data_IF_607236131296
#
_entry.id   IF_607236131296
#
_cell.length_a   1.000
_cell.length_b   1.000
_cell.length_c   1.000
_cell.angle_alpha   90.00
_cell.angle_beta   90.00
_cell.angle_gamma   90.00
#
_symmetry.space_group_name_H-M   'P 1'
#
loop_
_entity.id
_entity.type
_entity.pdbx_description
1 polymer ?
#
# COMPACT_ATOMS: atom_id res chain seq x y z
N UNK A 1 23.24 30.07 -62.40
CA UNK A 1 23.67 30.66 -60.68
C UNK A 1 22.99 29.47 -60.22
N UNK A 2 23.50 28.27 -59.85
CA UNK A 2 22.36 27.41 -58.52
C UNK A 2 22.36 27.85 -57.48
N UNK A 3 21.41 28.05 -56.49
CA UNK A 3 21.45 28.51 -54.94
C UNK A 3 21.78 26.56 -54.55
N UNK A 4 22.13 26.59 -53.70
CA UNK A 4 22.39 25.40 -52.92
C UNK A 4 20.94 24.64 -51.64
N UNK A 5 19.94 23.81 -51.97
CA UNK A 5 19.25 23.29 -51.22
C UNK A 5 19.76 22.30 -49.64
N UNK A 6 19.80 23.11 -48.99
CA UNK A 6 21.09 22.92 -47.60
C UNK A 6 20.16 23.63 -46.82
N UNK A 7 19.65 23.10 -45.37
CA UNK A 7 19.27 23.65 -44.35
C UNK A 7 17.64 23.65 -44.09
N UNK A 8 16.72 22.71 -44.03
CA UNK A 8 15.93 22.13 -43.27
C UNK A 8 15.80 20.77 -42.96
N UNK A 9 16.60 20.75 -42.07
CA UNK A 9 16.36 19.46 -41.11
C UNK A 9 17.27 19.21 -39.64
N UNK A 10 16.69 20.24 -38.81
CA UNK A 10 17.30 20.78 -37.68
C UNK A 10 15.95 21.62 -36.78
N UNK A 11 15.02 20.51 -36.61
CA UNK A 11 14.22 21.61 -35.91
C UNK A 11 13.32 20.21 -35.24
N UNK A 12 13.50 18.57 -34.98
CA UNK A 12 12.16 17.70 -35.00
C UNK A 12 13.14 16.77 -33.88
N UNK A 13 13.63 17.13 -32.88
CA UNK A 13 13.21 16.58 -31.50
C UNK A 13 14.29 17.45 -30.25
N UNK A 14 13.88 17.21 -29.15
CA UNK A 14 12.92 16.11 -28.59
C UNK A 14 11.30 16.21 -27.74
N UNK A 15 10.50 15.94 -27.41
CA UNK A 15 9.73 16.25 -26.62
C UNK A 15 9.34 14.59 -26.30
N UNK A 16 10.16 13.80 -26.16
CA UNK A 16 9.83 12.53 -25.81
C UNK A 16 10.53 12.00 -24.12
N UNK A 17 10.92 12.80 -23.68
CA UNK A 17 11.20 13.05 -22.03
C UNK A 17 10.81 13.06 -20.83
N UNK A 18 9.86 13.59 -21.03
CA UNK A 18 8.80 13.84 -19.43
C UNK A 18 8.28 12.83 -18.78
N UNK A 19 7.97 11.32 -19.02
CA UNK A 19 7.13 10.51 -18.89
C UNK A 19 7.91 9.39 -18.31
N UNK A 20 8.96 9.64 -17.05
CA UNK A 20 9.24 9.45 -16.38
C UNK A 20 9.74 9.64 -14.97
N UNK A 21 8.75 9.80 -14.15
CA UNK A 21 8.38 9.80 -12.58
C UNK A 21 7.85 9.36 -11.67
N UNK A 22 7.25 7.81 -12.36
CA UNK A 22 6.02 7.93 -11.29
C UNK A 22 6.41 6.21 -11.10
N UNK A 23 7.20 6.69 -10.04
CA UNK A 23 8.18 4.96 -9.74
C UNK A 23 7.54 5.05 -8.63
N UNK A 24 6.87 4.42 -8.05
CA UNK A 24 6.09 3.35 -7.00
C UNK A 24 4.27 3.16 -7.14
N UNK A 25 3.32 3.76 -7.96
CA UNK A 25 2.31 3.33 -8.36
C UNK A 25 2.12 1.87 -9.67
N UNK A 26 2.17 0.79 -9.06
CA UNK A 26 2.35 -0.17 -9.85
C UNK A 26 0.68 -0.01 -10.65
N UNK A 27 0.24 0.36 -11.42
CA UNK A 27 -1.38 0.47 -11.98
C UNK A 27 -1.16 -0.38 -12.38
N UNK A 28 -0.95 -1.83 -12.61
CA UNK A 28 -1.17 -3.21 -13.03
C UNK A 28 -2.24 -3.96 -12.49
N UNK A 29 -2.13 -3.69 -11.12
CA UNK A 29 -3.18 -4.08 -9.99
C UNK A 29 -4.04 -3.50 -9.60
N UNK A 30 -4.64 -2.37 -9.79
CA UNK A 30 -5.86 -1.48 -9.74
C UNK A 30 -6.52 -2.38 -10.66
N UNK A 31 -7.51 -2.54 -10.58
CA UNK A 31 -8.69 -3.00 -10.92
C UNK A 31 -9.07 -4.39 -10.97
N UNK A 32 -8.13 -5.40 -10.51
CA UNK A 32 -7.93 -6.24 -10.22
C UNK A 32 -8.31 -6.98 -9.24
N UNK A 33 -8.94 -8.49 -9.16
CA UNK A 33 -9.12 -8.92 -7.80
C UNK A 33 -7.54 -9.52 -6.65
N UNK A 34 -7.82 -8.69 -5.78
CA UNK A 34 -6.76 -8.94 -4.83
C UNK A 34 -6.30 -10.10 -4.66
N UNK A 35 -5.07 -10.85 -4.86
CA UNK A 35 -4.38 -12.10 -4.78
C UNK A 35 -4.76 -12.15 -3.24
N UNK A 36 -5.61 -13.60 -3.09
CA UNK A 36 -5.76 -14.29 -1.81
C UNK A 36 -4.59 -15.04 -1.21
N UNK A 37 -4.55 -14.93 0.04
CA UNK A 37 -3.62 -15.67 1.36
C UNK A 37 -3.89 -16.14 2.38
N UNK A 38 -3.66 -16.71 2.97
CA UNK A 38 -3.52 -17.34 4.72
C UNK A 38 -2.18 -17.25 5.02
N UNK A 39 -2.40 -16.31 6.26
CA UNK A 39 -1.10 -16.00 6.91
C UNK A 39 -1.26 -16.61 8.32
N UNK A 40 -0.32 -17.27 8.98
CA UNK A 40 -0.75 -17.35 10.55
C UNK A 40 0.73 -17.23 11.03
N UNK A 41 1.07 -16.75 12.01
CA UNK A 41 1.97 -16.19 13.37
C UNK A 41 1.80 -17.28 14.62
N UNK A 42 1.07 -18.38 14.76
CA UNK A 42 0.59 -18.99 15.56
C UNK A 42 0.12 -17.91 16.83
N UNK A 43 -0.50 -16.99 16.65
CA UNK A 43 -1.29 -15.82 17.72
C UNK A 43 -2.35 -15.59 16.91
N UNK A 44 -2.28 -14.85 15.41
CA UNK A 44 -3.46 -14.67 14.80
C UNK A 44 -2.64 -15.17 13.39
N UNK A 45 -4.29 -15.28 13.10
CA UNK A 45 -4.50 -16.60 11.49
C UNK A 45 -5.44 -15.32 10.90
N UNK A 46 -4.84 -14.52 9.58
CA UNK A 46 -5.23 -13.98 8.73
C UNK A 46 -5.85 -14.68 7.73
N UNK A 47 -6.82 -14.41 6.64
CA UNK A 47 -7.14 -15.26 5.70
C UNK A 47 -8.01 -14.31 4.71
N UNK A 48 -7.66 -13.49 3.59
CA UNK A 48 -8.43 -12.22 2.72
C UNK A 48 -9.53 -12.53 2.36
N UNK A 49 -9.64 -14.09 1.86
CA UNK A 49 -11.06 -14.19 1.55
C UNK A 49 -12.35 -13.81 2.73
N UNK A 50 -11.78 -14.07 4.14
CA UNK A 50 -12.70 -14.03 5.09
C UNK A 50 -13.38 -12.76 5.24
N UNK A 51 -12.36 -11.82 4.60
CA UNK A 51 -13.40 -10.55 4.60
C UNK A 51 -13.78 -9.79 3.07
N UNK A 52 -14.25 -10.79 2.59
CA UNK A 52 -15.33 -10.20 1.75
C UNK A 52 -16.97 -9.82 1.90
N UNK A 53 -17.41 -9.25 1.02
CA UNK A 53 -18.51 -8.22 1.79
C UNK A 53 -17.95 -6.43 2.68
N UNK A 54 -16.73 -6.72 2.89
CA UNK A 54 -16.07 -5.63 3.60
C UNK A 54 -14.98 -4.77 2.40
N UNK A 55 -14.62 -2.95 3.21
CA UNK A 55 -13.43 -2.71 2.73
C UNK A 55 -12.48 -2.96 3.65
N UNK A 56 -11.63 -3.24 2.77
CA UNK A 56 -9.98 -3.81 3.15
C UNK A 56 -8.77 -2.51 3.12
N UNK A 57 -8.55 -2.03 4.05
CA UNK A 57 -7.23 -1.51 4.14
C UNK A 57 -5.88 -2.93 4.37
N UNK A 58 -5.32 -3.09 3.27
CA UNK A 58 -4.15 -4.15 3.49
C UNK A 58 -2.86 -3.71 3.73
N UNK A 59 -2.40 -3.25 4.59
CA UNK A 59 -1.29 -2.43 5.00
C UNK A 59 0.33 -3.62 5.53
N UNK A 60 1.45 -3.13 4.72
CA UNK A 60 2.43 -3.52 4.89
C UNK A 60 3.23 -2.82 5.33
N UNK A 61 3.97 -3.46 6.77
CA UNK A 61 4.93 -2.28 7.77
C UNK A 61 5.77 -3.26 8.54
N UNK A 62 6.60 -2.60 8.77
CA UNK A 62 7.79 -3.33 10.20
C UNK A 62 8.14 -2.18 11.14
N UNK A 63 8.23 -3.35 12.20
CA UNK A 63 8.58 -1.90 13.63
C UNK A 63 9.82 -1.46 13.81
N UNK A 64 10.61 -1.54 12.39
CA UNK A 64 11.93 -0.95 12.06
C UNK A 64 12.01 -0.20 11.17
N UNK A 65 10.82 0.52 10.58
CA UNK A 65 10.38 1.48 9.36
C UNK A 65 9.45 2.53 9.75
N UNK A 66 10.87 3.46 9.99
CA UNK A 66 10.74 4.45 10.20
C UNK A 66 9.04 5.33 9.86
N UNK A 67 9.22 5.65 8.77
CA UNK A 67 8.15 5.72 8.18
C UNK A 67 6.36 5.40 8.15
N UNK A 68 6.84 4.12 8.56
CA UNK A 68 5.90 3.24 9.32
C UNK A 68 5.31 3.32 10.21
N UNK A 69 6.35 4.10 11.43
CA UNK A 69 5.80 4.88 12.73
C UNK A 69 4.94 6.20 12.23
N UNK A 70 5.74 7.07 11.39
CA UNK A 70 4.92 7.94 11.19
C UNK A 70 4.10 8.11 10.84
N UNK A 71 3.07 7.15 10.24
CA UNK A 71 1.79 7.02 9.79
C UNK A 71 0.92 6.27 10.63
N UNK A 72 1.46 5.47 11.49
CA UNK A 72 0.65 4.63 12.87
C UNK A 72 -0.30 5.97 13.44
N UNK A 73 0.18 6.81 13.98
CA UNK A 73 -1.20 7.41 14.70
C UNK A 73 -2.58 7.75 13.64
N UNK A 74 -2.08 8.24 12.74
CA UNK A 74 -3.25 8.31 11.68
C UNK A 74 -4.11 7.41 11.36
N UNK A 75 -3.20 6.01 11.20
CA UNK A 75 -4.05 4.96 10.84
C UNK A 75 -4.67 3.84 12.17
N UNK A 76 -4.22 4.54 13.01
CA UNK A 76 -5.26 4.45 14.60
C UNK A 76 -6.32 4.88 14.60
N UNK A 77 -6.49 6.18 14.55
CA UNK A 77 -7.31 7.03 14.17
C UNK A 77 -8.23 7.02 13.15
N UNK A 78 -7.85 5.85 12.19
CA UNK A 78 -8.99 6.00 10.93
C UNK A 78 -9.51 4.95 11.24
N UNK A 79 -9.49 4.07 11.97
CA UNK A 79 -9.12 2.76 12.47
C UNK A 79 -10.56 3.08 13.58
N UNK A 80 -10.37 4.18 14.55
CA UNK A 80 -11.33 4.06 15.72
C UNK A 80 -12.57 4.63 15.01
N UNK A 81 -12.68 6.23 14.11
CA UNK A 81 -13.50 6.46 13.39
C UNK A 81 -14.35 5.99 12.51
N UNK A 82 -13.78 4.72 11.67
CA UNK A 82 -14.65 3.85 10.72
C UNK A 82 -14.70 2.55 11.23
N UNK A 83 -15.20 2.10 11.34
CA UNK A 83 -15.35 0.51 12.47
C UNK A 83 -15.83 -0.26 11.35
N UNK A 84 -16.60 0.31 10.03
CA UNK A 84 -16.77 -0.59 9.12
C UNK A 84 -15.57 -1.23 8.11
N UNK A 85 -14.51 -0.06 7.81
CA UNK A 85 -13.35 -0.38 6.94
C UNK A 85 -12.46 -1.67 8.43
N UNK A 86 -12.54 -2.66 7.60
CA UNK A 86 -11.19 -3.55 7.87
C UNK A 86 -9.36 -3.21 7.61
N UNK A 87 -8.58 -2.76 8.69
CA UNK A 87 -6.94 -2.71 8.41
C UNK A 87 -7.07 -3.77 9.02
N UNK A 88 -6.18 -4.69 8.20
CA UNK A 88 -4.94 -5.74 8.00
C UNK A 88 -3.71 -5.18 7.89
N UNK A 89 -3.07 -5.60 9.15
CA UNK A 89 -1.43 -5.34 9.06
C UNK A 89 -0.67 -6.13 9.14
N UNK A 90 -0.10 -6.38 7.76
CA UNK A 90 0.90 -7.29 7.64
C UNK A 90 2.53 -6.83 7.78
N UNK A 91 3.05 -7.64 8.98
CA UNK A 91 4.73 -7.53 9.35
C UNK A 91 5.28 -7.97 8.90
N UNK A 92 6.54 -7.40 8.27
CA UNK A 92 7.86 -8.28 7.63
C UNK A 92 8.88 -8.48 8.53
N UNK A 93 8.48 -8.11 10.39
CA UNK A 93 9.48 -8.29 10.64
C UNK A 93 9.99 -9.68 11.36
N UNK A 94 11.22 -10.36 11.42
CA UNK A 94 11.78 -11.34 11.26
C UNK A 94 11.49 -11.71 13.36
N UNK A 95 11.92 -10.56 14.13
CA UNK A 95 12.51 -10.79 15.49
C UNK A 95 10.67 -10.59 15.83
N UNK A 96 10.02 -12.25 16.51
CA UNK A 96 8.98 -11.80 17.33
C UNK A 96 8.99 -11.20 18.29
N UNK A 97 10.00 -10.38 19.02
CA UNK A 97 9.91 -10.40 20.16
C UNK A 97 10.11 -8.47 19.67
N UNK A 98 10.93 -8.15 19.22
CA UNK A 98 10.62 -6.50 18.48
C UNK A 98 9.37 -6.18 17.83
N UNK A 99 8.70 -6.84 17.08
CA UNK A 99 7.36 -7.17 17.08
C UNK A 99 6.70 -6.54 17.80
N UNK A 100 6.35 -7.72 19.35
CA UNK A 100 5.07 -7.91 20.24
C UNK A 100 5.48 -6.57 21.34
N UNK A 101 6.64 -6.00 21.01
CA UNK A 101 7.52 -4.73 21.98
C UNK A 101 6.59 -3.76 21.35
N UNK A 102 6.92 -3.71 19.86
CA UNK A 102 6.40 -2.10 18.84
C UNK A 102 4.79 -2.12 19.36
N UNK A 103 4.28 -3.32 19.46
CA UNK A 103 2.33 -3.29 19.18
C UNK A 103 2.33 -3.07 20.56
N UNK A 104 2.98 -3.21 21.75
CA UNK A 104 2.55 -3.12 22.92
C UNK A 104 2.79 -1.42 23.48
N UNK A 105 3.79 -0.84 22.76
CA UNK A 105 4.63 0.21 23.31
C UNK A 105 3.90 1.34 22.65
N UNK A 106 3.15 1.39 21.20
CA UNK A 106 2.36 1.98 20.18
C UNK A 106 0.89 1.83 20.49
N UNK A 107 0.45 0.49 21.13
CA UNK A 107 -1.37 0.31 21.35
C UNK A 107 -1.68 -0.01 20.54
N UNK A 108 -1.32 -0.70 19.75
CA UNK A 108 -1.90 -1.58 18.25
C UNK A 108 -2.86 -2.39 18.76
N UNK A 109 -3.85 -1.89 18.03
CA UNK A 109 -5.40 -2.90 18.21
C UNK A 109 -5.70 -3.25 16.70
N UNK A 110 -5.02 -3.05 15.67
CA UNK A 110 -5.07 -3.53 14.39
C UNK A 110 -5.38 -4.43 14.36
N UNK A 111 -5.88 -5.69 13.69
CA UNK A 111 -5.75 -6.77 13.21
C UNK A 111 -4.61 -6.94 12.36
N UNK A 112 -3.58 -7.57 13.01
CA UNK A 112 -2.57 -7.39 13.06
C UNK A 112 -1.55 -8.88 12.75
N UNK A 113 -0.72 -9.55 11.94
CA UNK A 113 0.14 -10.72 11.98
C UNK A 113 1.52 -10.22 11.28
N UNK A 114 2.19 -11.34 11.59
CA UNK A 114 3.64 -11.03 11.07
C UNK A 114 4.17 -12.54 10.01
N UNK A 115 4.30 -12.05 9.03
CA UNK A 115 5.18 -12.30 7.66
C UNK A 115 6.28 -12.43 7.09
N UNK A 116 7.20 -12.77 8.63
CA UNK A 116 8.72 -12.87 8.40
C UNK A 116 9.20 -13.64 6.76
N UNK A 117 8.28 -14.41 6.34
CA UNK A 117 9.02 -14.58 5.06
C UNK A 117 8.69 -13.59 3.34
N UNK A 118 8.10 -12.72 4.50
CA UNK A 118 7.66 -11.87 3.05
C UNK A 118 6.64 -12.33 1.94
N UNK A 119 6.49 -13.38 2.14
CA UNK A 119 5.72 -14.39 1.04
C UNK A 119 4.21 -13.71 0.26
N UNK A 120 3.57 -13.13 1.42
CA UNK A 120 2.12 -12.12 1.18
C UNK A 120 2.81 -10.97 0.00
N UNK A 121 3.86 -10.18 0.78
CA UNK A 121 4.43 -8.99 0.20
C UNK A 121 4.76 -9.04 -1.18
N UNK A 122 5.63 -10.15 -1.61
CA UNK A 122 5.61 -10.51 -2.63
C UNK A 122 5.16 -10.89 -3.71
N UNK A 123 3.85 -11.14 -3.18
CA UNK A 123 2.49 -12.05 -3.84
C UNK A 123 1.76 -10.21 -4.29
N UNK A 124 2.06 -9.56 -3.65
CA UNK A 124 1.29 -8.33 -3.93
C UNK A 124 2.63 -7.20 -4.83
N UNK A 125 3.59 -7.68 -4.75
CA UNK A 125 4.94 -6.88 -5.84
C UNK A 125 4.72 -5.86 -4.82
N UNK A 126 4.71 -5.93 -3.78
CA UNK A 126 5.21 -5.33 -2.51
C UNK A 126 6.68 -4.95 -2.41
N UNK A 127 7.68 -3.92 -2.86
CA UNK A 127 8.93 -3.39 -2.60
C UNK A 127 9.41 -2.60 -1.75
N UNK A 128 8.80 -1.68 -1.09
CA UNK A 128 8.84 -0.88 -0.36
C UNK A 128 7.85 -0.40 0.83
N UNK A 129 8.34 -0.15 2.25
CA UNK A 129 7.58 0.08 3.64
C UNK A 129 7.27 1.50 4.21
N UNK A 130 5.73 1.79 4.03
CA UNK A 130 4.69 1.25 4.26
C UNK A 130 4.58 1.00 2.90
N UNK A 131 3.60 0.18 2.54
CA UNK A 131 2.95 0.44 1.64
C UNK A 131 1.47 -0.25 1.82
N UNK A 132 0.28 0.38 0.76
CA UNK A 132 -1.19 -0.04 1.95
C UNK A 132 -1.70 -0.28 0.18
N UNK A 133 -2.85 -1.60 0.44
CA UNK A 133 -3.72 -1.50 -0.83
C UNK A 133 -5.20 -1.58 -0.39
N UNK A 134 -6.18 -0.88 -0.83
CA UNK A 134 -7.43 -0.52 -0.53
C UNK A 134 -8.18 -1.46 -1.63
N UNK A 135 -8.89 -2.48 -0.69
CA UNK A 135 -9.57 -3.38 -1.57
C UNK A 135 -10.83 -3.39 -1.17
N UNK A 136 -12.25 -3.29 -2.47
CA UNK A 136 -13.61 -2.66 -2.01
C UNK A 136 -13.54 -4.10 -1.38
N UNK A 137 -15.66 -4.46 -1.43
CA UNK A 137 -16.47 -4.83 -0.73
C UNK A 137 -16.37 -6.60 -1.87
N UNK A 138 -16.03 -6.29 -3.13
CA UNK A 138 -16.17 -7.16 -4.10
C UNK A 138 -14.50 -8.17 -3.88
N UNK A 139 -13.26 -7.40 -3.46
CA UNK A 139 -12.28 -7.99 -3.18
C UNK A 139 -11.20 -7.43 -4.46
N UNK A 140 -11.88 -6.18 -4.69
CA UNK A 140 -10.83 -5.34 -6.21
C UNK A 140 -10.15 -4.53 -5.18
N UNK A 141 -9.11 -4.38 -5.78
CA UNK A 141 -7.91 -3.43 -5.51
C UNK A 141 -8.32 -2.13 -6.51
N UNK A 142 -8.96 -1.16 -5.56
CA UNK A 142 -8.88 0.17 -6.19
C UNK A 142 -8.05 1.13 -6.13
N UNK A 143 -7.34 1.02 -4.78
CA UNK A 143 -5.96 2.19 -5.24
C UNK A 143 -4.40 0.76 -4.21
N UNK A 144 -3.55 1.36 -4.72
CA UNK A 144 -2.14 1.56 -4.03
C UNK A 144 -1.67 2.31 -3.65
N UNK A 145 -0.83 2.54 -2.20
CA UNK A 145 -0.42 3.65 -1.70
C UNK A 145 1.00 3.46 -1.24
N UNK A 146 1.86 4.25 -2.07
CA UNK A 146 3.37 4.22 -1.49
C UNK A 146 3.73 5.09 -0.64
N UNK A 147 4.57 4.40 0.11
CA UNK A 147 4.84 5.60 1.14
C UNK A 147 3.85 5.91 2.71
N UNK A 148 4.30 6.65 3.36
CA UNK A 148 3.15 7.20 4.76
C UNK A 148 1.99 8.19 4.27
N UNK A 149 1.33 7.62 4.76
CA UNK A 149 0.04 8.85 4.57
C UNK A 149 -0.24 9.12 5.88
N UNK A 150 -1.18 10.26 5.56
CA UNK A 150 -2.17 10.76 6.69
C UNK A 150 -3.34 10.36 6.06
N UNK A 151 -3.68 9.06 7.15
CA UNK A 151 -4.55 8.42 6.72
C UNK A 151 -6.27 9.35 7.45
N UNK A 152 -6.09 10.27 7.84
CA UNK A 152 -7.05 11.44 8.43
C UNK A 152 -7.27 12.22 7.42
N UNK A 153 -6.26 12.59 5.89
CA UNK A 153 -6.67 13.50 5.06
C UNK A 153 -8.50 13.73 4.52
N UNK A 154 -8.81 15.17 4.43
CA UNK A 154 -10.09 14.65 3.73
C UNK A 154 -9.95 14.20 2.43
N UNK A 155 -8.88 14.03 1.97
CA UNK A 155 -8.87 13.61 0.42
C UNK A 155 -9.19 12.08 0.60
N UNK A 156 -8.44 11.10 1.77
CA UNK A 156 -8.66 9.52 1.82
C UNK A 156 -10.21 9.42 2.33
N UNK A 157 -10.38 10.43 3.46
CA UNK A 157 -11.62 9.94 3.70
C UNK A 157 -13.09 9.78 2.80
N UNK A 158 -12.72 10.81 2.09
CA UNK A 158 -13.82 10.95 0.84
C UNK A 158 -13.53 10.00 -0.13
N UNK A 159 -12.63 9.38 -0.03
CA UNK A 159 -12.49 8.25 -1.51
C UNK A 159 -12.70 7.07 -0.56
N UNK A 160 -12.60 6.53 0.66
CA UNK A 160 -13.26 5.43 1.30
C UNK A 160 -14.67 5.70 1.65
N UNK A 161 -15.17 6.65 1.69
CA UNK A 161 -16.59 7.26 1.46
C UNK A 161 -17.73 6.55 0.07
N UNK A 162 -16.60 6.41 -0.63
CA UNK A 162 -18.02 5.98 -1.58
C UNK A 162 -17.05 4.43 -2.04
N UNK A 163 -16.87 3.69 -1.36
CA UNK A 163 -16.66 2.21 -1.56
C UNK A 163 -17.62 1.41 -0.95
#
# INVERSE_FOLDING_TARGET
MRFPRILIWVLLAPLALLAACNRGAHPAQTGKAAPDFTISDGKTTVHLASYRGQVVLLNFWASWCMPCVEELPSLLTLHHEQPNLTILAVSVDEDPDAYSRFLLRHHVDLITVRDPSESTAQLYHTDMWPETYLIDRNGIIRRKFVGPQDWTSPEIRKYLNTL
#
